data_IF_618268383982
#
_entry.id   IF_618268383982
#
_cell.length_a   1.000
_cell.length_b   1.000
_cell.length_c   1.000
_cell.angle_alpha   90.00
_cell.angle_beta   90.00
_cell.angle_gamma   90.00
#
_symmetry.space_group_name_H-M   'P 1'
#
loop_
_entity.id
_entity.type
_entity.pdbx_description
1 polymer ?
#
# COMPACT_ATOMS: atom_id res chain seq x y z
N UNK A 1 -15.17 49.19 -33.33
CA UNK A 1 -14.79 50.61 -32.25
C UNK A 1 -14.58 49.86 -31.18
N UNK A 2 -13.28 50.12 -30.86
CA UNK A 2 -12.32 50.98 -29.63
C UNK A 2 -13.08 51.03 -28.10
N UNK A 3 -11.78 50.93 -27.59
CA UNK A 3 -10.41 51.09 -26.78
C UNK A 3 -10.07 50.17 -26.15
N UNK A 4 -9.02 49.41 -26.12
CA UNK A 4 -7.33 49.50 -26.35
C UNK A 4 -6.48 50.48 -25.08
N UNK A 5 -6.08 49.69 -24.19
CA UNK A 5 -4.75 49.83 -23.64
C UNK A 5 -4.39 48.63 -22.81
N UNK A 6 -3.19 48.33 -23.28
CA UNK A 6 -1.97 48.47 -23.40
C UNK A 6 -0.95 49.66 -21.89
N UNK A 7 0.08 48.56 -21.62
CA UNK A 7 1.39 48.31 -21.93
C UNK A 7 2.15 47.62 -20.80
N UNK A 8 2.57 46.35 -20.91
CA UNK A 8 4.10 45.55 -20.50
C UNK A 8 5.12 46.26 -19.09
N UNK A 9 6.17 45.68 -19.10
CA UNK A 9 7.24 44.29 -19.37
C UNK A 9 7.57 43.76 -17.94
N UNK A 10 8.56 42.85 -17.67
CA UNK A 10 9.03 42.28 -17.11
C UNK A 10 8.77 41.74 -15.79
N UNK A 11 9.57 40.29 -15.10
CA UNK A 11 10.67 40.00 -15.08
C UNK A 11 10.66 37.96 -14.38
N UNK A 12 11.09 37.50 -14.82
CA UNK A 12 11.97 36.08 -14.81
C UNK A 12 11.49 35.16 -14.11
N UNK A 13 11.29 33.80 -14.40
CA UNK A 13 11.44 32.37 -13.65
C UNK A 13 12.02 32.06 -12.60
N UNK A 14 11.74 31.23 -12.01
CA UNK A 14 10.78 30.03 -11.62
C UNK A 14 10.27 29.48 -10.13
N UNK A 15 10.13 28.36 -9.46
CA UNK A 15 9.74 27.56 -8.79
C UNK A 15 8.87 27.57 -7.41
N UNK A 16 8.25 26.03 -6.83
CA UNK A 16 6.87 26.21 -6.20
C UNK A 16 7.03 25.68 -4.70
N UNK A 17 6.83 26.32 -3.83
CA UNK A 17 6.78 25.51 -2.13
C UNK A 17 6.26 26.60 -1.34
N UNK A 18 5.03 25.40 -1.06
CA UNK A 18 4.33 25.64 0.00
C UNK A 18 3.40 24.65 0.02
N UNK A 19 3.06 23.22 1.29
CA UNK A 19 2.18 22.40 1.64
C UNK A 19 2.81 21.70 2.91
N UNK A 20 2.83 22.36 3.97
CA UNK A 20 2.68 21.25 5.19
C UNK A 20 2.29 22.06 6.00
N UNK A 21 1.93 20.92 6.59
CA UNK A 21 1.21 21.35 8.26
C UNK A 21 -0.30 21.67 8.65
N UNK A 22 -1.06 20.03 9.34
CA UNK A 22 -1.52 19.99 10.55
C UNK A 22 -1.52 18.70 11.01
N UNK A 23 -0.76 18.26 12.16
CA UNK A 23 -0.12 17.24 12.36
C UNK A 23 -1.71 17.08 13.77
N UNK A 24 -2.12 16.02 14.45
CA UNK A 24 -2.96 15.57 15.15
C UNK A 24 -2.93 16.29 16.51
N UNK A 25 -4.08 16.28 17.22
CA UNK A 25 -4.14 16.36 18.57
C UNK A 25 -4.71 15.07 19.49
N UNK A 26 -4.85 14.41 19.67
CA UNK A 26 -5.65 13.45 20.65
C UNK A 26 -4.97 13.06 22.35
N UNK A 27 -5.17 13.57 22.94
CA UNK A 27 -4.67 13.38 24.29
C UNK A 27 -5.41 12.44 25.11
N UNK A 28 -5.15 11.72 25.70
CA UNK A 28 -5.98 10.34 26.36
C UNK A 28 -6.18 10.72 27.76
N UNK A 29 -7.31 10.95 28.10
CA UNK A 29 -8.08 11.11 30.38
C UNK A 29 -8.76 9.68 30.56
N UNK A 30 -7.56 9.24 30.77
CA UNK A 30 -8.42 8.16 31.62
C UNK A 30 -9.72 8.80 33.15
N UNK A 31 -10.21 8.59 33.43
CA UNK A 31 -11.50 8.61 34.20
C UNK A 31 -12.89 7.65 34.62
N UNK A 32 -12.99 6.90 35.56
CA UNK A 32 -14.11 5.81 35.09
C UNK A 32 -15.09 6.31 35.60
N UNK A 33 -16.57 6.36 34.37
CA UNK A 33 -17.84 6.30 34.53
C UNK A 33 -18.52 6.30 33.73
N UNK A 34 -19.71 5.26 33.64
CA UNK A 34 -20.51 4.81 32.84
C UNK A 34 -21.17 6.08 31.88
N UNK A 35 -21.47 6.19 30.41
CA UNK A 35 -22.34 6.82 30.05
C UNK A 35 -23.21 6.40 28.55
N UNK A 36 -24.68 6.89 28.92
CA UNK A 36 -25.47 5.85 27.61
C UNK A 36 -25.51 5.72 26.33
N UNK A 37 -25.91 4.95 25.39
CA UNK A 37 -26.16 5.04 24.10
C UNK A 37 -27.34 6.04 23.91
N UNK A 38 -27.14 7.12 23.25
CA UNK A 38 -27.69 8.21 22.25
C UNK A 38 -26.99 9.15 21.97
N UNK A 39 -26.31 9.33 20.04
CA UNK A 39 -26.94 10.10 19.50
C UNK A 39 -25.94 9.83 17.96
N UNK A 40 -26.84 9.20 16.88
CA UNK A 40 -26.41 9.67 15.30
C UNK A 40 -26.93 10.54 14.86
N UNK A 41 -26.29 10.40 13.58
CA UNK A 41 -26.42 11.98 12.65
C UNK A 41 -26.30 13.15 12.33
N UNK A 42 -26.06 14.15 11.75
CA UNK A 42 -25.99 14.29 9.87
C UNK A 42 -24.54 15.02 9.65
N UNK A 43 -24.21 14.60 8.33
CA UNK A 43 -22.83 15.41 7.73
C UNK A 43 -23.08 16.73 7.64
N UNK A 44 -21.60 17.67 7.21
CA UNK A 44 -21.23 18.45 6.23
C UNK A 44 -21.49 20.03 6.27
N UNK A 45 -19.96 20.44 5.93
CA UNK A 45 -19.88 22.21 4.89
C UNK A 45 -18.12 22.62 5.59
N UNK A 46 -18.21 23.16 4.28
CA UNK A 46 -16.92 24.11 4.28
C UNK A 46 -15.33 23.51 3.16
N UNK A 47 -14.79 23.58 2.94
CA UNK A 47 -15.21 24.82 1.56
C UNK A 47 -14.33 26.09 2.26
N UNK A 48 -12.95 26.66 1.30
CA UNK A 48 -12.16 28.07 1.43
C UNK A 48 -13.22 29.04 2.36
N UNK A 49 -11.81 29.34 3.43
CA UNK A 49 -11.29 30.51 3.52
C UNK A 49 -10.02 30.51 4.36
N UNK A 50 -8.47 31.00 3.35
CA UNK A 50 -7.28 31.44 4.58
C UNK A 50 -6.71 32.86 3.42
N UNK A 51 -6.94 33.38 5.14
CA UNK A 51 -6.65 35.26 4.60
C UNK A 51 -5.73 35.43 5.43
N UNK A 52 -4.56 35.80 5.09
CA UNK A 52 -3.23 36.46 5.35
C UNK A 52 -2.74 36.95 6.56
N UNK A 53 -1.48 36.31 7.33
CA UNK A 53 -0.50 37.19 8.06
C UNK A 53 -0.62 37.19 9.17
N UNK A 54 0.37 36.15 9.76
CA UNK A 54 1.54 36.76 11.32
C UNK A 54 2.62 35.78 10.97
N UNK A 55 3.58 36.76 11.51
CA UNK A 55 5.32 35.80 11.12
C UNK A 55 5.26 35.63 12.81
N UNK A 56 6.27 34.66 13.10
CA UNK A 56 6.18 34.01 14.05
C UNK A 56 8.00 33.74 14.26
N UNK A 57 8.85 34.61 14.87
CA UNK A 57 10.06 33.98 14.63
C UNK A 57 10.63 33.31 16.23
N UNK A 58 11.35 32.28 16.16
CA UNK A 58 12.50 32.11 16.93
C UNK A 58 12.28 31.27 18.67
N UNK A 59 12.90 30.62 18.69
CA UNK A 59 13.45 30.04 20.18
C UNK A 59 12.55 29.14 20.67
N UNK A 60 12.75 27.70 20.44
CA UNK A 60 12.39 26.58 21.16
C UNK A 60 12.85 25.88 22.67
N UNK A 61 12.27 25.00 23.30
CA UNK A 61 13.14 25.02 24.38
C UNK A 61 13.81 23.18 24.69
N UNK A 62 14.93 23.76 24.94
CA UNK A 62 15.40 22.62 25.45
C UNK A 62 14.95 21.31 26.11
N UNK A 63 15.79 19.95 25.33
CA UNK A 63 15.65 18.38 26.23
C UNK A 63 15.82 18.21 27.36
N UNK A 64 15.15 18.49 28.61
CA UNK A 64 15.47 18.16 29.51
C UNK A 64 15.15 16.42 29.96
N UNK A 65 16.26 15.66 30.86
CA UNK A 65 16.46 14.19 30.81
C UNK A 65 15.44 13.21 31.44
N UNK A 66 13.93 14.16 31.44
CA UNK A 66 13.00 12.95 32.24
C UNK A 66 11.83 13.07 31.16
N UNK A 67 12.39 13.57 30.01
CA UNK A 67 10.93 13.41 28.98
C UNK A 67 11.42 12.42 28.23
N UNK A 68 10.29 11.33 27.89
CA UNK A 68 10.05 10.53 26.91
C UNK A 68 10.74 10.58 25.76
N UNK A 69 11.69 9.68 25.22
CA UNK A 69 13.04 9.95 24.17
C UNK A 69 12.06 10.48 22.65
N UNK A 70 11.55 11.38 22.40
CA UNK A 70 10.98 11.93 21.19
C UNK A 70 12.14 12.28 20.36
N UNK A 71 12.43 11.41 19.73
CA UNK A 71 13.60 11.78 18.80
C UNK A 71 13.84 13.40 18.08
N UNK A 72 15.24 13.51 18.83
CA UNK A 72 15.79 14.65 18.02
C UNK A 72 16.32 14.67 16.85
N UNK A 73 15.02 14.58 15.60
CA UNK A 73 15.51 14.90 14.12
C UNK A 73 15.83 16.08 14.36
N UNK A 74 17.07 16.38 13.02
CA UNK A 74 17.73 17.59 13.19
C UNK A 74 17.30 18.04 11.75
N UNK A 75 16.03 18.71 11.78
CA UNK A 75 16.08 19.11 10.45
C UNK A 75 16.70 20.03 9.43
N UNK A 76 17.74 20.45 9.98
CA UNK A 76 19.14 21.09 9.04
C UNK A 76 19.88 19.80 8.39
N UNK A 77 19.76 18.42 8.54
CA UNK A 77 20.57 17.31 7.48
C UNK A 77 19.71 17.49 6.02
N UNK A 78 20.73 17.87 4.78
CA UNK A 78 20.30 17.69 3.88
C UNK A 78 19.47 16.57 3.70
N UNK A 79 18.57 16.98 2.21
CA UNK A 79 17.57 15.60 1.46
C UNK A 79 18.26 14.64 0.84
N UNK A 80 19.35 14.77 0.67
CA UNK A 80 20.41 13.85 -0.14
C UNK A 80 21.13 12.80 0.37
N UNK A 81 21.21 12.91 1.86
CA UNK A 81 22.33 12.31 2.37
C UNK A 81 21.60 10.62 3.16
N UNK A 82 22.01 9.50 2.43
CA UNK A 82 21.98 8.31 2.51
C UNK A 82 22.41 7.61 3.80
N UNK A 83 21.82 6.83 4.69
CA UNK A 83 22.61 6.66 5.74
C UNK A 83 21.29 5.78 6.52
N UNK A 84 21.85 4.61 6.90
CA UNK A 84 20.73 3.70 8.10
C UNK A 84 21.22 3.25 9.56
N UNK A 85 20.33 4.11 10.34
CA UNK A 85 21.05 3.90 11.82
C UNK A 85 20.26 2.75 12.57
N UNK A 86 21.19 1.92 13.72
CA UNK A 86 20.69 0.78 14.69
C UNK A 86 20.46 1.85 15.78
N UNK A 87 18.96 1.75 16.18
CA UNK A 87 18.63 2.09 17.19
C UNK A 87 19.04 0.94 18.15
N UNK A 88 20.03 0.48 18.94
CA UNK A 88 20.12 -0.19 20.06
C UNK A 88 19.80 0.22 21.31
N UNK A 89 18.96 -0.40 22.07
CA UNK A 89 18.59 -0.16 23.03
C UNK A 89 19.21 0.49 24.14
N UNK A 90 18.78 1.71 25.19
CA UNK A 90 19.46 1.70 26.08
C UNK A 90 20.60 3.27 26.19
N UNK A 91 21.37 3.79 25.17
CA UNK A 91 22.37 4.58 25.04
C UNK A 91 22.30 5.37 24.39
N UNK A 92 21.26 5.95 24.12
CA UNK A 92 21.63 7.39 22.78
C UNK A 92 22.51 8.17 23.27
N UNK A 93 23.38 8.42 23.02
CA UNK A 93 24.37 9.57 23.86
C UNK A 93 24.52 10.44 21.86
N UNK A 94 24.33 11.97 22.14
CA UNK A 94 23.93 12.57 20.60
C UNK A 94 25.34 13.10 20.90
N UNK A 95 26.52 13.01 20.00
CA UNK A 95 27.82 13.66 19.38
C UNK A 95 27.50 13.83 18.04
N UNK A 96 27.92 15.13 17.05
CA UNK A 96 27.89 16.05 16.79
C UNK A 96 28.34 15.29 15.10
N UNK A 97 27.60 15.34 14.62
CA UNK A 97 27.64 14.90 13.37
C UNK A 97 29.44 14.55 12.34
N UNK A 98 29.50 13.41 11.73
CA UNK A 98 30.31 13.74 10.81
C UNK A 98 30.08 13.26 9.58
N UNK A 99 30.23 13.74 8.52
CA UNK A 99 29.18 13.39 6.75
C UNK A 99 30.27 12.37 6.40
N UNK A 100 30.03 11.73 6.01
CA UNK A 100 30.40 9.98 4.98
C UNK A 100 30.50 10.75 3.64
N UNK A 101 31.94 10.56 2.94
CA UNK A 101 32.57 10.86 2.00
C UNK A 101 32.11 10.18 0.89
N UNK A 102 32.52 8.74 1.40
CA UNK A 102 31.91 7.68 -0.14
C UNK A 102 31.16 6.59 0.49
N UNK A 103 30.78 6.01 0.17
CA UNK A 103 30.00 4.27 1.10
C UNK A 103 30.68 3.73 1.38
N UNK A 104 30.81 2.94 2.55
CA UNK A 104 31.21 2.22 3.38
C UNK A 104 32.76 2.97 4.28
N UNK A 105 32.70 3.86 4.38
CA UNK A 105 33.74 4.69 5.18
C UNK A 105 33.13 6.26 5.17
N UNK A 106 32.75 6.29 6.53
CA UNK A 106 32.81 7.55 7.45
C UNK A 106 34.19 7.90 8.08
N UNK A 107 34.57 9.25 7.98
CA UNK A 107 35.61 9.31 8.52
C UNK A 107 37.33 8.28 8.49
N UNK A 108 37.14 7.26 7.66
CA UNK A 108 38.02 6.24 7.60
C UNK A 108 37.75 5.07 8.54
N UNK A 109 36.64 5.00 9.32
CA UNK A 109 36.02 3.85 9.93
C UNK A 109 34.94 3.08 9.23
N UNK A 110 34.83 1.99 10.22
CA UNK A 110 33.84 0.91 9.34
C UNK A 110 32.31 1.50 9.75
N UNK A 111 31.24 1.55 9.02
CA UNK A 111 30.17 1.78 9.87
C UNK A 111 29.63 0.73 10.70
N UNK A 112 29.24 1.92 11.30
CA UNK A 112 28.81 1.03 12.92
C UNK A 112 27.33 1.18 13.11
N UNK A 113 26.54 1.82 12.16
CA UNK A 113 24.82 1.82 12.48
C UNK A 113 24.92 2.75 13.52
N UNK A 114 25.47 3.73 14.04
CA UNK A 114 25.67 4.63 14.86
C UNK A 114 24.99 6.11 14.21
N UNK A 115 24.78 7.56 15.12
CA UNK A 115 24.44 8.75 14.16
C UNK A 115 25.68 9.24 13.22
N UNK A 116 26.99 8.80 13.71
CA UNK A 116 28.34 9.53 13.16
C UNK A 116 28.72 8.62 12.13
N UNK A 117 28.42 7.41 12.23
CA UNK A 117 28.87 6.42 11.41
C UNK A 117 27.88 5.37 10.53
N UNK A 118 26.73 6.06 9.84
CA UNK A 118 25.48 5.10 9.64
C UNK A 118 26.00 3.82 8.67
N UNK A 119 24.98 3.28 8.08
CA UNK A 119 25.13 1.80 7.61
C UNK A 119 24.85 2.67 6.02
N UNK A 120 25.67 2.16 4.99
CA UNK A 120 25.07 2.81 3.81
C UNK A 120 23.75 2.30 2.89
N UNK A 121 23.19 0.83 3.80
CA UNK A 121 22.20 0.01 3.22
C UNK A 121 20.93 -0.34 4.21
N UNK A 122 19.79 -0.35 3.73
CA UNK A 122 19.28 -0.94 5.11
C UNK A 122 19.40 -2.35 5.20
N UNK A 123 19.51 -3.53 4.02
CA UNK A 123 20.23 -4.76 4.04
C UNK A 123 21.82 -5.29 5.21
N UNK A 124 22.42 -4.05 5.69
CA UNK A 124 23.36 -3.66 6.39
C UNK A 124 23.03 -3.61 7.60
N UNK A 125 22.15 -2.54 8.25
CA UNK A 125 21.36 -2.18 9.55
C UNK A 125 20.94 -3.77 10.03
N UNK A 126 19.68 -3.91 8.94
CA UNK A 126 19.09 -5.19 9.10
C UNK A 126 20.23 -6.73 9.40
N UNK A 127 21.35 -7.04 8.83
CA UNK A 127 21.93 -7.76 9.19
C UNK A 127 22.51 -7.37 10.82
N UNK A 128 22.83 -6.11 10.86
CA UNK A 128 23.51 -5.78 12.63
C UNK A 128 22.06 -5.87 13.67
N UNK A 129 20.83 -5.60 13.18
CA UNK A 129 19.93 -5.78 14.14
C UNK A 129 19.74 -6.98 14.62
N UNK A 130 19.28 -7.02 15.92
CA UNK A 130 18.78 -7.70 17.15
C UNK A 130 17.04 -8.11 17.59
N UNK A 131 16.58 -9.03 17.96
CA UNK A 131 15.02 -8.91 18.75
C UNK A 131 14.79 -7.87 19.33
N UNK A 132 14.10 -6.97 18.88
CA UNK A 132 13.64 -5.83 20.09
C UNK A 132 14.37 -4.62 19.20
N UNK A 133 15.43 -5.09 18.43
CA UNK A 133 15.65 -3.13 17.60
C UNK A 133 14.91 -2.88 16.66
N UNK A 134 15.59 -0.97 16.22
CA UNK A 134 14.08 -0.56 15.42
C UNK A 134 15.60 0.00 14.13
N UNK A 135 15.54 -0.42 13.30
CA UNK A 135 16.54 0.02 11.79
C UNK A 135 15.53 1.28 11.72
N UNK A 136 16.21 2.35 11.93
CA UNK A 136 15.91 3.49 11.73
C UNK A 136 16.69 3.84 10.55
N UNK A 137 16.02 4.49 9.02
CA UNK A 137 16.28 5.09 8.31
C UNK A 137 16.12 6.48 7.54
N UNK A 138 17.16 7.33 6.92
CA UNK A 138 17.40 8.08 6.98
C UNK A 138 16.61 8.47 5.28
N UNK A 139 16.26 9.85 5.20
CA UNK A 139 15.81 10.12 3.99
C UNK A 139 17.05 9.80 2.72
N UNK A 140 16.35 9.18 1.02
CA UNK A 140 17.46 8.49 0.57
C UNK A 140 16.89 7.56 -0.46
N UNK A 141 17.46 7.16 -1.10
CA UNK A 141 16.90 6.23 -2.33
C UNK A 141 18.42 4.72 -2.35
N UNK A 142 17.64 3.52 -1.70
CA UNK A 142 18.04 2.38 -1.72
C UNK A 142 17.55 2.03 -2.31
N UNK A 143 18.78 1.24 -3.52
CA UNK A 143 18.65 0.43 -4.58
C UNK A 143 19.04 -1.08 -4.00
N UNK A 144 18.10 -1.85 -3.42
CA UNK A 144 18.17 -2.85 -3.32
C UNK A 144 16.78 -4.39 -2.19
N UNK A 145 16.97 -5.15 -2.36
CA UNK A 145 15.88 -6.17 -2.02
C UNK A 145 16.56 -6.33 -0.71
N UNK A 146 14.96 -5.90 0.39
CA UNK A 146 15.43 -6.16 1.68
C UNK A 146 14.79 -7.60 2.56
N UNK A 147 15.64 -8.14 3.28
CA UNK A 147 15.08 -9.54 4.08
C UNK A 147 14.92 -8.47 5.34
N UNK A 148 13.45 -9.07 5.86
CA UNK A 148 13.01 -8.81 7.21
C UNK A 148 13.98 -9.91 8.13
N UNK A 149 13.94 -9.67 9.38
CA UNK A 149 14.17 -10.30 10.81
C UNK A 149 12.97 -10.19 11.79
N UNK A 150 12.94 -11.11 12.39
CA UNK A 150 11.94 -11.12 12.98
C UNK A 150 12.34 -10.64 14.43
N UNK A 151 11.71 -9.68 15.29
CA UNK A 151 11.72 -8.66 16.07
C UNK A 151 11.95 -7.22 15.94
N UNK A 152 12.07 -7.19 14.57
CA UNK A 152 13.19 -5.97 14.19
C UNK A 152 12.22 -5.03 13.76
N UNK A 153 11.95 -4.02 14.06
CA UNK A 153 11.23 -2.64 13.35
C UNK A 153 12.25 -2.13 12.25
N UNK A 154 10.98 -1.74 11.19
CA UNK A 154 11.99 -1.03 9.81
C UNK A 154 11.27 -0.03 9.76
N UNK A 155 12.42 1.26 10.03
CA UNK A 155 11.79 2.62 9.69
C UNK A 155 11.91 3.55 8.98
N UNK A 156 11.65 4.37 7.89
CA UNK A 156 11.83 5.33 7.13
C UNK A 156 11.40 6.46 7.35
N UNK A 157 12.31 7.57 7.03
CA UNK A 157 12.12 8.84 7.43
C UNK A 157 10.56 9.25 7.05
N UNK A 158 9.72 9.04 6.15
CA UNK A 158 8.60 9.34 5.50
C UNK A 158 8.49 8.77 4.21
N UNK A 159 7.34 8.39 3.58
CA UNK A 159 7.30 7.55 2.37
C UNK A 159 7.44 8.44 1.00
N UNK A 160 6.96 9.78 1.20
CA UNK A 160 7.62 11.08 0.63
C UNK A 160 9.36 11.35 0.35
N UNK A 161 10.29 10.68 0.82
CA UNK A 161 11.46 10.76 1.43
C UNK A 161 12.71 9.28 1.17
N UNK A 162 11.86 8.62 1.76
CA UNK A 162 13.17 7.45 2.16
C UNK A 162 12.08 6.69 1.00
N UNK A 163 13.18 5.74 -0.57
CA UNK A 163 12.90 4.81 -1.36
C UNK A 163 13.28 3.54 -0.65
N UNK A 164 13.00 2.38 -1.20
CA UNK A 164 13.75 1.51 -1.22
C UNK A 164 13.13 0.70 -2.59
N UNK A 165 14.04 1.31 -3.73
CA UNK A 165 14.14 0.81 -4.83
C UNK A 165 14.66 -0.94 -5.34
N UNK A 166 13.64 -1.98 -5.62
CA UNK A 166 13.93 -3.02 -5.79
C UNK A 166 14.78 -3.68 -6.99
N UNK A 167 15.14 -5.03 -7.38
CA UNK A 167 16.18 -4.90 -8.57
C UNK A 167 15.22 -5.35 -9.39
N UNK A 168 13.71 -5.81 -9.47
CA UNK A 168 13.16 -6.28 -10.00
C UNK A 168 13.00 -7.49 -10.29
N UNK A 169 13.91 -8.81 -9.64
CA UNK A 169 13.87 -9.93 -9.49
C UNK A 169 13.08 -10.71 -8.51
N UNK A 170 12.66 -10.10 -7.49
CA UNK A 170 11.58 -10.31 -6.46
C UNK A 170 11.01 -9.08 -5.60
N UNK A 171 10.47 -9.57 -4.58
CA UNK A 171 10.01 -8.71 -3.80
C UNK A 171 11.02 -7.79 -3.16
N UNK A 172 10.44 -6.34 -3.05
CA UNK A 172 11.46 -5.36 -2.83
C UNK A 172 11.39 -5.37 -0.83
N UNK A 173 10.20 -6.43 -0.77
CA UNK A 173 10.74 -6.52 1.02
C UNK A 173 9.90 -7.74 1.13
N UNK A 174 10.84 -8.77 1.51
CA UNK A 174 10.79 -10.34 2.13
C UNK A 174 10.69 -10.56 3.61
N UNK A 175 9.11 -10.23 4.27
CA UNK A 175 8.84 -11.04 5.51
C UNK A 175 8.51 -12.55 5.31
N UNK A 176 10.16 -13.48 5.58
CA UNK A 176 9.21 -14.95 5.62
C UNK A 176 10.12 -15.45 6.86
N UNK A 177 9.14 -16.04 7.73
CA UNK A 177 9.07 -16.50 8.83
C UNK A 177 8.79 -17.91 8.92
N UNK A 178 9.96 -18.99 9.98
CA UNK A 178 8.88 -20.12 10.42
C UNK A 178 8.27 -20.47 11.09
N UNK A 179 7.07 -19.78 11.33
CA UNK A 179 6.28 -19.70 12.57
C UNK A 179 5.35 -18.70 12.25
N UNK A 180 4.38 -18.29 12.79
CA UNK A 180 3.55 -17.25 13.27
C UNK A 180 3.22 -16.36 14.07
N UNK A 181 5.17 -16.46 14.30
CA UNK A 181 5.55 -15.35 15.27
C UNK A 181 6.18 -14.02 14.25
N UNK A 182 6.15 -12.69 14.50
CA UNK A 182 6.13 -11.59 14.08
C UNK A 182 5.15 -10.55 15.01
N UNK A 183 4.76 -10.50 15.89
CA UNK A 183 3.70 -9.77 17.09
C UNK A 183 5.25 -8.44 17.60
N UNK A 184 5.32 -7.73 16.56
CA UNK A 184 6.46 -6.86 17.38
C UNK A 184 7.55 -5.98 15.66
N UNK A 185 6.97 -7.06 14.59
CA UNK A 185 8.05 -6.59 13.27
C UNK A 185 7.02 -5.38 12.60
N UNK A 186 8.28 -4.51 12.22
CA UNK A 186 6.91 -3.53 11.70
C UNK A 186 8.10 -2.68 10.41
N UNK A 187 7.11 -2.56 9.21
CA UNK A 187 7.46 -1.54 8.60
C UNK A 187 6.58 -0.15 8.06
N UNK A 188 7.03 0.54 8.04
CA UNK A 188 6.84 2.40 8.15
C UNK A 188 7.23 3.30 7.70
N UNK A 189 7.10 3.74 6.49
CA UNK A 189 7.46 5.53 6.28
C UNK A 189 8.46 5.18 4.76
N UNK A 190 7.82 4.19 4.09
CA UNK A 190 8.87 4.15 2.95
C UNK A 190 8.23 3.88 1.76
N UNK A 191 8.76 4.87 0.68
CA UNK A 191 8.01 4.59 -0.44
C UNK A 191 8.70 3.08 -1.19
N UNK A 192 7.71 2.21 -1.63
CA UNK A 192 8.37 0.35 -1.88
C UNK A 192 7.76 0.67 -3.54
N UNK A 193 9.54 0.56 -3.97
CA UNK A 193 9.18 0.43 -5.89
C UNK A 193 9.81 -0.50 -6.57
N UNK A 194 9.98 -0.82 -7.69
CA UNK A 194 11.01 -1.77 -8.52
C UNK A 194 10.88 -2.86 -8.46
N UNK A 195 9.78 -3.24 -7.51
CA UNK A 195 9.79 -5.03 -7.30
C UNK A 195 9.28 -5.93 -8.29
N UNK A 196 9.14 -7.03 -7.81
CA UNK A 196 9.10 -8.00 -9.07
C UNK A 196 9.00 -9.39 -8.77
N UNK A 197 9.26 -10.21 -9.83
CA UNK A 197 9.51 -11.86 -9.37
C UNK A 197 7.89 -12.30 -9.52
N UNK A 198 7.78 -13.37 -8.60
CA UNK A 198 6.62 -13.95 -8.69
C UNK A 198 5.24 -13.92 -7.85
N UNK A 199 5.40 -13.29 -6.41
CA UNK A 199 4.72 -13.34 -5.72
C UNK A 199 4.77 -11.75 -4.81
N UNK A 200 4.26 -11.01 -4.55
CA UNK A 200 4.40 -9.50 -3.54
C UNK A 200 5.63 -8.77 -4.00
N UNK A 201 5.13 -8.39 -5.37
CA UNK A 201 6.32 -7.43 -6.28
C UNK A 201 7.13 -6.69 -5.05
N UNK A 202 6.07 -5.51 -4.57
CA UNK A 202 6.29 -4.67 -3.52
C UNK A 202 7.20 -5.68 -1.99
N UNK A 203 5.99 -6.07 -1.31
CA UNK A 203 6.23 -6.99 -0.41
C UNK A 203 5.97 -7.78 -0.28
N UNK A 204 6.48 -8.65 -0.03
CA UNK A 204 5.95 -10.47 0.26
C UNK A 204 5.81 -10.84 1.71
N UNK A 205 4.96 -11.42 2.24
CA UNK A 205 4.73 -12.12 3.77
C UNK A 205 4.13 -13.43 3.42
N UNK A 206 5.16 -14.32 3.93
CA UNK A 206 4.76 -15.62 4.48
C UNK A 206 4.85 -15.68 5.65
N UNK A 207 4.09 -16.67 6.15
CA UNK A 207 3.67 -17.23 7.98
C UNK A 207 3.94 -15.81 8.88
N UNK A 208 4.51 -14.99 8.10
CA UNK A 208 4.27 -13.61 9.25
C UNK A 208 2.96 -12.94 9.88
N UNK A 209 3.41 -12.16 10.75
CA UNK A 209 1.92 -11.23 11.30
C UNK A 209 2.84 -10.15 11.34
N UNK A 210 3.47 -9.38 10.60
CA UNK A 210 4.03 -7.54 10.70
C UNK A 210 3.04 -6.61 10.48
N UNK A 211 3.70 -5.68 10.88
CA UNK A 211 2.46 -4.68 10.79
C UNK A 211 3.14 -3.34 9.59
N UNK A 212 2.20 -3.29 8.38
CA UNK A 212 2.92 -2.59 7.80
C UNK A 212 1.95 -1.29 7.56
N UNK A 213 2.58 0.44 7.52
CA UNK A 213 1.74 1.12 8.06
C UNK A 213 2.47 2.26 7.30
N UNK A 214 1.69 3.19 6.78
CA UNK A 214 2.31 4.85 6.99
C UNK A 214 3.41 4.21 5.61
N UNK A 215 3.13 3.75 4.40
CA UNK A 215 3.84 3.31 3.34
C UNK A 215 3.15 3.67 1.99
N UNK A 216 3.88 3.88 0.81
CA UNK A 216 3.52 4.21 -0.77
C UNK A 216 4.06 2.83 -1.08
N UNK A 217 3.19 1.75 -1.87
CA UNK A 217 3.68 0.65 -2.18
C UNK A 217 3.62 0.82 -3.67
N UNK A 218 4.07 0.76 -4.86
CA UNK A 218 3.61 1.87 -6.35
C UNK A 218 4.69 0.99 -7.14
N UNK A 219 4.35 1.04 -8.36
CA UNK A 219 5.28 0.80 -9.55
C UNK A 219 5.83 -0.82 -9.32
N UNK A 220 5.38 -1.59 -8.78
CA UNK A 220 5.56 -2.89 -8.69
C UNK A 220 4.73 -4.11 -9.32
N UNK A 221 5.74 -5.31 -10.13
CA UNK A 221 5.16 -5.82 -11.19
C UNK A 221 5.39 -7.02 -11.34
N UNK A 222 4.34 -7.96 -11.52
CA UNK A 222 4.66 -9.22 -10.93
C UNK A 222 4.39 -10.17 -12.56
N UNK A 223 5.40 -11.23 -12.68
CA UNK A 223 5.60 -11.54 -13.96
C UNK A 223 5.43 -12.89 -13.77
N UNK A 224 4.07 -13.42 -14.53
CA UNK A 224 3.98 -15.14 -14.15
C UNK A 224 4.52 -15.52 -15.71
N UNK A 225 5.43 -16.34 -15.47
CA UNK A 225 6.18 -16.77 -16.88
C UNK A 225 6.03 -18.71 -16.73
N UNK A 226 5.38 -19.01 -15.43
CA UNK A 226 5.72 -20.21 -15.18
C UNK A 226 4.33 -21.23 -14.98
N UNK A 227 4.01 -22.23 -15.64
CA UNK A 227 2.88 -22.88 -15.56
C UNK A 227 2.60 -23.77 -14.11
N UNK A 228 1.49 -23.90 -13.15
CA UNK A 228 0.94 -24.80 -12.31
C UNK A 228 1.18 -24.37 -10.73
N UNK A 229 1.22 -22.76 -10.64
CA UNK A 229 1.85 -22.31 -9.50
C UNK A 229 1.11 -20.65 -9.02
N UNK A 230 0.51 -21.04 -7.93
CA UNK A 230 0.04 -19.80 -7.61
C UNK A 230 0.65 -18.63 -7.76
N UNK A 231 0.45 -17.35 -8.88
CA UNK A 231 0.89 -15.90 -8.70
C UNK A 231 0.23 -14.66 -8.65
N UNK A 232 1.11 -13.64 -8.04
CA UNK A 232 0.08 -12.20 -7.55
C UNK A 232 0.87 -11.83 -6.60
N UNK A 233 -0.64 -10.60 -6.49
CA UNK A 233 0.49 -9.14 -5.14
C UNK A 233 1.20 -8.48 -6.08
N UNK A 234 0.70 -7.40 -6.86
CA UNK A 234 1.52 -7.16 -7.71
C UNK A 234 2.55 -5.77 -6.66
N UNK A 235 1.74 -5.17 -5.72
CA UNK A 235 2.10 -4.41 -4.60
C UNK A 235 2.23 -5.39 -3.05
N UNK A 236 1.34 -6.46 -2.64
CA UNK A 236 1.26 -7.19 -1.59
C UNK A 236 1.01 -8.26 -1.94
N UNK A 237 2.06 -9.56 -1.78
CA UNK A 237 1.10 -10.93 -1.55
C UNK A 237 1.48 -11.37 0.09
N UNK A 238 0.37 -12.10 0.71
CA UNK A 238 0.51 -12.46 1.94
C UNK A 238 -0.09 -14.23 2.21
N UNK A 239 1.03 -15.04 2.25
CA UNK A 239 0.38 -16.41 2.41
C UNK A 239 0.57 -16.72 4.20
N UNK A 240 -0.55 -17.69 4.26
CA UNK A 240 -0.49 -18.18 5.49
C UNK A 240 -0.13 -17.13 6.50
N UNK A 241 -0.06 -16.04 7.03
CA UNK A 241 0.25 -15.57 7.82
C UNK A 241 -0.79 -14.20 8.23
N UNK A 242 -0.88 -13.16 9.43
CA UNK A 242 -1.87 -12.03 10.06
C UNK A 242 -1.36 -10.86 9.78
N UNK A 243 -0.87 -10.48 8.99
CA UNK A 243 -0.36 -8.99 9.37
C UNK A 243 -1.49 -8.07 9.27
N UNK A 244 -1.15 -6.69 9.99
CA UNK A 244 -1.78 -5.70 10.23
C UNK A 244 -1.03 -4.72 9.02
N UNK A 245 -2.12 -4.34 8.23
CA UNK A 245 -2.02 -3.59 6.74
C UNK A 245 -2.64 -2.68 7.23
N UNK A 246 -2.19 -1.67 7.13
CA UNK A 246 -2.88 -0.15 7.89
C UNK A 246 -2.70 1.14 7.51
N UNK A 247 -3.41 2.14 6.86
CA UNK A 247 -2.62 3.59 6.66
C UNK A 247 -1.84 4.03 5.70
N UNK A 248 -1.49 2.77 4.46
CA UNK A 248 -0.72 2.94 3.46
C UNK A 248 -1.77 3.06 2.06
N UNK A 249 -0.65 3.32 1.29
CA UNK A 249 -1.29 3.96 -0.15
C UNK A 249 -0.47 2.76 -1.15
N UNK A 250 -1.77 2.17 -1.63
CA UNK A 250 -0.94 0.69 -2.48
C UNK A 250 -2.08 1.00 -4.19
N UNK A 251 -0.43 1.41 -4.74
CA UNK A 251 -1.40 2.21 -6.09
C UNK A 251 -0.35 1.81 -7.15
N UNK A 252 -0.77 1.71 -8.61
CA UNK A 252 -0.54 1.43 -9.94
C UNK A 252 1.16 -0.02 -10.18
N UNK A 253 0.48 -0.61 -9.13
CA UNK A 253 0.93 -1.91 -8.93
C UNK A 253 0.04 -2.69 -10.27
N UNK A 254 0.79 -3.73 -10.99
CA UNK A 254 0.69 -4.67 -11.84
C UNK A 254 0.91 -5.79 -11.61
N UNK A 255 -0.15 -7.02 -12.14
CA UNK A 255 0.11 -8.37 -12.26
C UNK A 255 0.04 -8.55 -13.80
N UNK A 256 0.74 -9.47 -14.82
CA UNK A 256 0.79 -9.51 -15.75
C UNK A 256 0.67 -11.32 -15.60
N UNK A 257 -0.05 -12.23 -16.13
CA UNK A 257 -0.11 -13.71 -16.61
C UNK A 257 0.22 -13.62 -17.58
N UNK A 258 1.44 -15.00 -18.61
CA UNK A 258 1.08 -15.40 -19.96
C UNK A 258 0.61 -16.71 -19.90
N UNK A 259 0.56 -16.96 -18.46
CA UNK A 259 0.32 -18.61 -18.21
C UNK A 259 -0.71 -19.06 -18.06
N UNK A 260 -1.75 -20.07 -18.17
CA UNK A 260 -3.27 -20.39 -18.18
C UNK A 260 -3.33 -20.03 -16.42
N UNK A 261 -3.12 -19.61 -15.52
CA UNK A 261 -3.30 -19.43 -14.65
C UNK A 261 -3.62 -17.99 -14.38
N UNK A 262 -4.49 -17.52 -14.21
CA UNK A 262 -5.09 -16.41 -13.87
C UNK A 262 -4.63 -15.73 -12.73
N UNK A 263 -3.68 -14.23 -13.28
CA UNK A 263 -3.39 -13.07 -12.32
C UNK A 263 -4.52 -12.84 -11.44
N UNK A 264 -3.55 -12.61 -9.95
CA UNK A 264 -4.47 -12.22 -8.79
C UNK A 264 -4.17 -11.24 -8.24
N UNK A 265 -5.10 -10.09 -7.61
CA UNK A 265 -4.27 -9.54 -6.64
C UNK A 265 -3.38 -8.36 -6.98
N UNK A 266 -3.89 -7.44 -7.70
CA UNK A 266 -2.93 -6.10 -8.37
C UNK A 266 -2.07 -5.34 -7.59
N UNK A 267 -3.08 -5.27 -6.49
CA UNK A 267 -2.94 -4.53 -5.51
C UNK A 267 -2.12 -5.09 -4.21
N UNK A 268 -3.34 -6.15 -3.37
CA UNK A 268 -2.80 -7.10 -2.69
C UNK A 268 -3.82 -8.70 -2.97
N UNK A 269 -2.87 -9.77 -2.94
CA UNK A 269 -3.34 -11.04 -2.91
C UNK A 269 -3.10 -11.53 -1.64
N UNK A 270 -3.83 -11.70 -1.02
CA UNK A 270 -3.83 -13.21 0.31
C UNK A 270 -4.35 -14.59 0.21
N UNK A 271 -3.83 -15.58 0.74
CA UNK A 271 -3.69 -16.79 0.13
C UNK A 271 -3.46 -17.33 2.06
N UNK A 272 -5.18 -18.49 2.22
CA UNK A 272 -4.83 -18.94 3.22
C UNK A 272 -4.21 -17.71 4.62
N UNK A 273 -4.87 -16.75 4.97
CA UNK A 273 -4.32 -15.90 6.04
C UNK A 273 -5.06 -15.10 6.43
N UNK A 274 -5.09 -14.13 8.00
CA UNK A 274 -5.99 -14.08 8.37
C UNK A 274 -5.77 -12.17 8.41
N UNK A 275 -4.77 -11.44 7.82
CA UNK A 275 -4.61 -10.34 7.66
C UNK A 275 -5.90 -9.39 7.89
N UNK A 276 -5.57 -8.06 8.87
CA UNK A 276 -6.12 -6.73 8.83
C UNK A 276 -6.16 -5.37 7.93
N UNK A 277 -7.04 -5.82 6.72
CA UNK A 277 -6.68 -4.83 5.95
C UNK A 277 -7.45 -3.42 6.43
N UNK A 278 -7.06 -2.16 6.75
CA UNK A 278 -7.79 -1.07 7.16
C UNK A 278 -7.47 0.14 7.14
N UNK A 279 -7.93 1.37 6.99
CA UNK A 279 -8.00 2.67 6.69
C UNK A 279 -6.57 2.99 5.59
N UNK A 280 -6.38 1.99 4.44
CA UNK A 280 -5.41 2.15 3.21
C UNK A 280 -6.38 2.60 2.05
N UNK A 281 -5.75 3.06 1.39
CA UNK A 281 -5.85 3.72 0.04
C UNK A 281 -5.61 2.98 -1.04
N UNK A 282 -6.02 1.72 -1.86
CA UNK A 282 -6.10 0.90 -2.42
C UNK A 282 -6.18 1.36 -3.83
N UNK A 283 -5.59 2.37 -4.82
CA UNK A 283 -6.36 2.12 -6.17
C UNK A 283 -5.00 1.90 -7.55
N UNK A 284 -5.67 2.07 -8.41
CA UNK A 284 -4.82 1.72 -9.78
C UNK A 284 -4.21 0.77 -10.04
N UNK A 285 -4.17 -0.29 -9.22
CA UNK A 285 -3.88 -1.49 -9.64
C UNK A 285 -4.30 -2.27 -10.34
N UNK A 286 -3.54 -3.06 -11.24
CA UNK A 286 -4.12 -3.77 -12.51
C UNK A 286 -3.89 -4.94 -12.40
N UNK A 287 -4.82 -6.30 -13.22
CA UNK A 287 -4.50 -7.16 -13.43
C UNK A 287 -4.79 -7.96 -14.66
N UNK A 288 -4.09 -8.58 -15.66
CA UNK A 288 -4.26 -9.07 -16.81
C UNK A 288 -3.61 -7.93 -17.99
N UNK A 289 -3.01 -6.76 -18.13
CA UNK A 289 -2.48 -6.03 -18.96
C UNK A 289 -1.14 -7.30 -19.51
N UNK A 290 -1.07 -7.73 -20.63
CA UNK A 290 0.30 -8.10 -21.37
C UNK A 290 0.78 -7.18 -22.32
N UNK A 291 2.09 -6.94 -22.57
CA UNK A 291 2.90 -6.51 -23.49
C UNK A 291 2.51 -6.95 -24.77
N UNK A 292 2.32 -5.97 -26.16
CA UNK A 292 1.75 -6.82 -27.59
C UNK A 292 3.25 -7.81 -27.68
N UNK A 293 2.40 -9.12 -27.99
CA UNK A 293 3.18 -10.23 -28.27
C UNK A 293 3.37 -11.25 -27.31
N UNK A 294 3.12 -11.20 -26.17
CA UNK A 294 2.75 -11.89 -24.90
C UNK A 294 2.07 -13.21 -25.74
N UNK A 295 1.65 -14.23 -24.81
CA UNK A 295 0.89 -15.67 -25.48
C UNK A 295 -0.33 -15.55 -25.02
N UNK A 296 -1.56 -16.09 -25.52
CA UNK A 296 -3.04 -16.18 -24.71
C UNK A 296 -3.16 -15.28 -23.87
N UNK A 297 -3.18 -13.98 -23.08
CA UNK A 297 -3.37 -13.43 -22.07
C UNK A 297 -4.30 -14.47 -20.86
N UNK A 298 -4.56 -14.37 -19.57
CA UNK A 298 -5.24 -15.07 -18.94
C UNK A 298 -6.09 -14.19 -17.95
N UNK A 299 -6.75 -14.31 -17.71
CA UNK A 299 -7.95 -12.87 -16.85
C UNK A 299 -7.37 -12.42 -15.36
N UNK A 300 -7.66 -11.62 -14.94
CA UNK A 300 -7.14 -11.10 -13.82
C UNK A 300 -8.02 -11.04 -13.01
N UNK A 301 -8.21 -11.92 -11.82
CA UNK A 301 -8.90 -11.24 -10.61
C UNK A 301 -8.43 -10.73 -9.48
N UNK A 302 -9.19 -9.72 -9.02
CA UNK A 302 -9.31 -9.50 -7.44
C UNK A 302 -7.83 -7.57 -8.31
N UNK A 303 -8.76 -6.81 -8.71
CA UNK A 303 -7.75 -5.64 -9.34
C UNK A 303 -7.14 -5.07 -8.24
N UNK A 304 -7.70 -4.32 -7.14
CA UNK A 304 -7.30 -4.06 -5.64
C UNK A 304 -7.00 -5.60 -4.46
N UNK A 305 -7.88 -5.93 -4.31
CA UNK A 305 -7.23 -7.50 -3.65
C UNK A 305 -8.19 -8.39 -3.84
N UNK A 306 -7.58 -9.20 -4.24
CA UNK A 306 -7.83 -10.85 -4.00
C UNK A 306 -7.08 -11.76 -2.88
N UNK A 307 -8.92 -12.52 -2.45
CA UNK A 307 -8.62 -12.99 -1.25
C UNK A 307 -9.06 -14.70 -1.62
N UNK A 308 -8.11 -16.22 -1.01
CA UNK A 308 -8.21 -17.28 -1.20
C UNK A 308 -7.92 -17.88 0.31
N UNK A 309 -9.17 -18.48 0.49
CA UNK A 309 -9.49 -19.41 1.66
C UNK A 309 -8.78 -18.77 2.97
N UNK A 310 -9.33 -17.51 3.37
CA UNK A 310 -9.00 -16.49 3.90
C UNK A 310 -10.10 -15.73 4.46
N UNK A 311 -9.83 -15.76 6.24
CA UNK A 311 -10.63 -15.08 7.14
C UNK A 311 -10.36 -13.97 7.05
N UNK A 312 -10.29 -13.19 6.11
CA UNK A 312 -9.24 -11.16 6.18
C UNK A 312 -10.53 -10.59 6.32
N UNK A 313 -10.27 -9.56 7.38
CA UNK A 313 -11.17 -8.31 7.57
C UNK A 313 -10.49 -7.35 6.82
N UNK A 314 -11.45 -6.43 6.14
CA UNK A 314 -11.27 -5.61 5.06
C UNK A 314 -12.54 -4.26 5.40
N UNK A 315 -11.52 -3.33 6.10
CA UNK A 315 -12.87 -2.70 6.76
C UNK A 315 -12.19 -0.81 6.54
N UNK A 316 -13.00 0.12 6.18
CA UNK A 316 -12.60 1.60 6.03
C UNK A 316 -11.77 1.92 5.12
N UNK A 317 -11.52 0.86 3.63
CA UNK A 317 -10.23 1.26 2.79
C UNK A 317 -11.07 1.62 1.59
N UNK A 318 -10.34 3.00 1.29
CA UNK A 318 -10.60 3.22 0.19
C UNK A 318 -10.21 2.21 -1.28
N UNK A 319 -10.87 1.85 -1.97
CA UNK A 319 -11.21 0.91 -2.64
C UNK A 319 -11.17 1.41 -4.38
N UNK A 320 -10.48 1.91 -4.73
CA UNK A 320 -11.00 2.55 -6.08
C UNK A 320 -9.91 2.58 -7.44
N UNK A 321 -10.37 2.80 -8.20
CA UNK A 321 -10.22 2.89 -10.22
C UNK A 321 -9.19 2.06 -10.55
N UNK A 322 -9.13 0.21 -9.92
CA UNK A 322 -8.46 -0.95 -9.87
C UNK A 322 -8.87 -1.73 -11.41
N UNK A 323 -8.38 -2.73 -11.83
CA UNK A 323 -8.58 -2.80 -12.97
C UNK A 323 -8.17 -4.53 -12.63
N UNK A 324 -9.63 -5.72 -13.03
CA UNK A 324 -9.28 -6.66 -13.18
C UNK A 324 -9.90 -7.36 -14.82
N UNK A 325 -8.84 -6.80 -15.48
CA UNK A 325 -8.69 -7.20 -17.29
C UNK A 325 -8.41 -8.65 -17.97
N UNK A 326 -9.47 -8.92 -18.79
CA UNK A 326 -9.38 -9.79 -20.01
C UNK A 326 -8.83 -9.14 -21.37
N UNK A 327 -7.55 -9.96 -21.89
CA UNK A 327 -7.17 -9.29 -23.27
C UNK A 327 -8.71 -9.42 -24.49
N UNK A 328 -8.87 -8.23 -25.00
CA UNK A 328 -9.65 -8.59 -26.54
C UNK A 328 -9.89 -9.65 -27.42
N UNK A 329 -8.57 -10.43 -27.54
CA UNK A 329 -8.38 -11.50 -29.14
C UNK A 329 -9.33 -12.71 -28.30
N UNK A 330 -10.44 -12.85 -29.07
CA UNK A 330 -11.24 -13.44 -29.02
C UNK A 330 -10.91 -15.26 -29.41
N UNK A 331 -9.63 -15.75 -29.37
CA UNK A 331 -9.64 -17.14 -29.66
C UNK A 331 -9.56 -17.64 -28.29
N UNK A 332 -9.66 -17.58 -26.76
CA UNK A 332 -9.33 -18.48 -25.66
C UNK A 332 -10.84 -18.15 -25.33
N UNK A 333 -11.46 -19.47 -24.71
CA UNK A 333 -13.02 -19.50 -24.54
C UNK A 333 -13.28 -19.60 -22.85
N UNK A 334 -12.23 -19.03 -22.00
CA UNK A 334 -11.88 -19.54 -20.40
C UNK A 334 -11.54 -18.54 -19.50
N UNK A 335 -11.55 -17.16 -19.64
CA UNK A 335 -10.70 -16.44 -19.48
C UNK A 335 -11.20 -15.14 -18.86
N UNK A 336 -11.59 -14.81 -17.36
CA UNK A 336 -12.53 -14.17 -16.87
C UNK A 336 -11.83 -13.41 -16.35
N UNK A 337 -12.55 -11.17 -16.37
CA UNK A 337 -11.88 -10.54 -15.15
C UNK A 337 -12.88 -10.12 -13.89
N UNK A 338 -12.76 -10.66 -12.79
CA UNK A 338 -13.68 -10.66 -12.22
C UNK A 338 -13.49 -9.84 -10.54
N UNK A 339 -14.11 -9.02 -9.78
CA UNK A 339 -13.44 -8.10 -8.60
C UNK A 339 -12.34 -7.14 -9.11
N UNK A 340 -13.03 -6.24 -10.08
CA UNK A 340 -11.94 -5.43 -9.83
C UNK A 340 -11.66 -4.56 -8.63
N UNK A 341 -12.12 -3.88 -7.66
CA UNK A 341 -12.50 -3.44 -6.93
C UNK A 341 -11.79 -5.06 -5.53
N UNK A 342 -12.71 -5.62 -5.56
CA UNK A 342 -12.52 -6.84 -4.29
C UNK A 342 -12.80 -8.28 -4.73
N UNK A 343 -11.67 -9.04 -4.93
CA UNK A 343 -12.58 -10.67 -4.98
C UNK A 343 -12.47 -11.65 -4.40
N UNK A 344 -13.08 -12.30 -3.86
CA UNK A 344 -13.86 -13.20 -2.52
C UNK A 344 -13.44 -14.75 -2.28
N UNK A 345 -12.87 -15.37 -2.45
CA UNK A 345 -12.75 -16.67 -3.24
C UNK A 345 -12.44 -17.59 -1.95
N UNK A 346 -13.44 -18.55 -1.88
CA UNK A 346 -13.69 -19.19 -0.51
C UNK A 346 -13.48 -18.87 1.21
N UNK A 347 -13.48 -19.10 2.04
CA UNK A 347 -13.25 -18.73 3.50
C UNK A 347 -14.59 -17.91 3.73
N UNK A 348 -14.29 -17.49 4.92
CA UNK A 348 -15.33 -16.58 5.51
C UNK A 348 -14.52 -14.91 5.66
N UNK A 349 -14.28 -14.24 4.48
CA UNK A 349 -14.07 -12.69 5.01
C UNK A 349 -14.77 -12.03 5.20
N UNK A 350 -14.74 -10.28 5.73
CA UNK A 350 -15.56 -9.67 6.68
C UNK A 350 -14.96 -8.25 5.17
N UNK A 351 -15.52 -7.96 4.90
CA UNK A 351 -15.58 -6.57 4.12
C UNK A 351 -17.00 -5.18 4.56
N UNK A 352 -16.25 -4.56 5.83
CA UNK A 352 -17.13 -3.85 6.38
C UNK A 352 -16.49 -2.27 6.43
N UNK A 353 -17.83 -1.62 5.89
CA UNK A 353 -17.03 -0.13 5.95
C UNK A 353 -16.66 0.47 5.46
N UNK A 354 -16.26 0.16 3.77
CA UNK A 354 -15.18 0.30 2.59
C UNK A 354 -15.91 1.71 1.95
N UNK A 355 -14.91 2.18 0.87
CA UNK A 355 -15.78 2.64 -0.16
C UNK A 355 -14.98 1.77 -1.73
N UNK A 356 -15.84 1.55 -1.67
CA UNK A 356 -15.75 0.63 -3.52
C UNK A 356 -15.89 1.63 -4.35
N UNK A 357 -15.07 1.85 -5.21
CA UNK A 357 -15.82 3.38 -6.55
C UNK A 357 -14.89 2.78 -7.74
N UNK A 358 -15.75 3.16 -8.82
CA UNK A 358 -14.80 3.33 -9.77
C UNK A 358 -13.99 2.08 -10.31
N UNK A 359 -14.03 1.23 -9.72
CA UNK A 359 -13.25 0.20 -10.16
C UNK A 359 -13.99 -0.77 -11.21
N UNK A 360 -12.94 -1.11 -12.03
CA UNK A 360 -13.50 -2.11 -13.62
C UNK A 360 -12.79 -3.44 -13.36
N UNK A 361 -13.89 -4.46 -14.42
CA UNK A 361 -13.87 -5.95 -14.42
C UNK A 361 -13.99 -6.11 -15.90
N UNK A 362 -13.65 -7.15 -16.58
CA UNK A 362 -13.70 -7.78 -17.75
C UNK A 362 -15.10 -8.38 -17.62
N UNK A 363 -15.73 -9.05 -16.99
CA UNK A 363 -17.01 -9.76 -16.83
C UNK A 363 -17.87 -9.21 -15.56
N UNK A 364 -17.45 -9.46 -14.34
CA UNK A 364 -18.43 -9.48 -13.48
C UNK A 364 -17.68 -8.50 -11.98
N UNK A 365 -18.88 -8.54 -11.05
CA UNK A 365 -18.00 -8.35 -9.89
C UNK A 365 -17.41 -6.70 -9.75
N UNK A 366 -16.95 -5.90 -10.63
CA UNK A 366 -16.49 -4.55 -10.84
C UNK A 366 -16.15 -4.28 -9.22
N UNK A 367 -17.03 -3.98 -8.13
CA UNK A 367 -16.55 -3.31 -6.94
C UNK A 367 -16.11 -4.91 -6.15
N UNK A 368 -17.08 -5.58 -5.99
CA UNK A 368 -16.85 -7.16 -5.54
C UNK A 368 -17.50 -8.10 -5.90
N UNK A 369 -16.69 -9.23 -6.13
CA UNK A 369 -16.63 -10.53 -6.74
C UNK A 369 -17.08 -11.11 -5.30
N UNK A 370 -17.92 -12.40 -5.10
CA UNK A 370 -18.18 -13.41 -4.17
C UNK A 370 -18.09 -14.75 -4.43
N UNK A 371 -17.02 -15.79 -4.44
CA UNK A 371 -17.02 -16.45 -5.41
C UNK A 371 -16.90 -18.11 -4.13
N UNK A 372 -17.59 -19.03 -3.93
CA UNK A 372 -17.59 -20.26 -3.27
C UNK A 372 -17.12 -19.87 -1.60
N UNK A 373 -17.39 -18.70 -1.47
CA UNK A 373 -17.43 -18.22 0.23
C UNK A 373 -18.50 -17.99 1.41
N UNK A 374 -18.29 -17.71 2.42
CA UNK A 374 -18.62 -17.56 3.01
C UNK A 374 -19.26 -16.02 3.69
N UNK A 375 -18.63 -15.16 3.12
CA UNK A 375 -18.49 -13.69 2.98
C UNK A 375 -19.42 -12.67 4.30
N UNK A 376 -18.68 -11.59 4.77
CA UNK A 376 -20.07 -10.92 5.10
C UNK A 376 -19.38 -9.96 4.77
N UNK A 377 -20.25 -8.74 4.00
CA UNK A 377 -20.73 -7.64 3.28
C UNK A 377 -21.64 -6.19 3.81
N UNK A 378 -20.85 -5.96 4.67
CA UNK A 378 -21.70 -5.15 5.40
C UNK A 378 -21.33 -3.47 5.40
N UNK A 379 -22.07 -2.37 5.57
CA UNK A 379 -22.00 -0.79 5.73
C UNK A 379 -21.08 -0.22 4.29
N UNK A 380 -21.10 -0.91 3.71
CA UNK A 380 -19.99 -0.64 2.23
C UNK A 380 -20.36 0.51 1.54
N UNK A 381 -20.00 1.57 0.61
CA UNK A 381 -20.84 2.55 -0.28
C UNK A 381 -19.70 1.38 -1.04
N UNK A 382 -20.41 1.30 -2.55
CA UNK A 382 -20.29 0.14 -3.43
C UNK A 382 -20.74 1.61 -5.01
N UNK A 383 -19.88 2.09 -5.52
CA UNK A 383 -20.55 3.22 -6.31
C UNK A 383 -19.50 3.20 -7.94
N UNK A 384 -20.58 3.46 -8.93
CA UNK A 384 -19.55 3.70 -9.92
C UNK A 384 -18.92 2.93 -10.26
N UNK A 385 -19.02 1.79 -10.11
CA UNK A 385 -18.08 0.39 -10.50
C UNK A 385 -18.56 -0.14 -12.27
N UNK A 386 -17.48 -0.10 -12.58
CA UNK A 386 -18.08 -0.59 -14.01
C UNK A 386 -17.36 -2.16 -14.84
N UNK A 387 -18.15 -3.30 -15.75
CA UNK A 387 -18.41 -4.22 -16.26
C UNK A 387 -17.59 -3.48 -17.72
N UNK A 388 -16.37 -3.42 -17.89
CA UNK A 388 -16.03 -3.16 -19.39
C UNK A 388 -15.85 -4.47 -20.36
N UNK A 389 -16.87 -5.38 -20.25
CA UNK A 389 -17.54 -6.36 -21.52
C UNK A 389 -17.48 -5.97 -22.82
N UNK A 390 -16.19 -5.39 -23.25
CA UNK A 390 -16.28 -5.08 -24.48
C UNK A 390 -15.80 -6.94 -25.14
N UNK A 391 -16.83 -7.34 -25.41
CA UNK A 391 -17.09 -8.27 -26.19
C UNK A 391 -18.00 -8.42 -27.14
N UNK A 392 -17.17 -8.04 -27.90
CA UNK A 392 -16.99 -7.86 -29.48
C UNK A 392 -17.36 -8.91 -30.10
N UNK A 393 -18.07 -10.28 -29.61
CA UNK A 393 -18.45 -11.23 -30.94
C UNK A 393 -19.97 -11.31 -30.19
N UNK A 394 -19.78 -11.35 -31.59
CA UNK A 394 -21.44 -11.45 -32.07
C UNK A 394 -22.33 -12.87 -31.58
N UNK A 395 -21.77 -13.90 -31.49
CA UNK A 395 -21.96 -15.19 -30.89
C UNK A 395 -21.72 -15.64 -29.19
N UNK A 396 -21.13 -14.53 -28.21
CA UNK A 396 -21.51 -15.14 -27.27
C UNK A 396 -23.33 -14.22 -26.84
N UNK A 397 -24.07 -15.06 -26.26
CA UNK A 397 -25.16 -14.40 -26.10
C UNK A 397 -25.11 -13.53 -25.17
N UNK A 398 -25.96 -12.02 -25.82
CA UNK A 398 -25.74 -10.83 -24.77
C UNK A 398 -26.60 -11.23 -23.66
N UNK A 399 -25.66 -10.62 -22.36
CA UNK A 399 -26.10 -11.03 -20.82
C UNK A 399 -24.98 -11.68 -20.21
N UNK A 400 -23.65 -12.25 -20.81
CA UNK A 400 -23.04 -12.60 -19.64
C UNK A 400 -21.97 -12.36 -18.72
N UNK A 401 -22.39 -10.64 -18.94
CA UNK A 401 -22.06 -9.75 -17.90
C UNK A 401 -22.68 -9.76 -16.54
N UNK A 402 -21.88 -10.18 -15.17
CA UNK A 402 -22.95 -9.87 -14.22
C UNK A 402 -23.02 -8.89 -13.08
N UNK A 403 -21.95 -7.75 -13.80
CA UNK A 403 -22.70 -6.25 -13.38
C UNK A 403 -21.87 -5.89 -12.15
N UNK A 404 -21.39 -4.52 -12.36
CA UNK A 404 -20.38 -3.87 -11.72
C UNK A 404 -20.18 -3.89 -10.35
N UNK A 405 -21.61 -3.72 -9.25
CA UNK A 405 -21.40 -4.20 -8.31
C UNK A 405 -21.10 -4.70 -7.61
N UNK A 406 -22.03 -5.66 -7.06
CA UNK A 406 -21.57 -7.23 -6.39
C UNK A 406 -21.86 -8.44 -7.37
N UNK A 407 -21.00 -9.20 -7.87
CA UNK A 407 -21.15 -10.51 -8.06
C UNK A 407 -21.33 -11.50 -7.03
N UNK A 408 -22.38 -12.65 -6.96
CA UNK A 408 -22.38 -13.50 -6.11
C UNK A 408 -22.34 -15.00 -6.69
N UNK A 409 -21.34 -16.02 -7.02
CA UNK A 409 -21.06 -17.30 -7.41
C UNK A 409 -20.92 -18.37 -6.82
N UNK A 410 -22.17 -19.48 -6.40
CA UNK A 410 -21.77 -20.61 -5.97
C UNK A 410 -21.60 -20.29 -4.02
N UNK A 411 -21.89 -19.13 -3.66
CA UNK A 411 -21.66 -18.66 -2.26
C UNK A 411 -22.83 -18.54 -1.80
N UNK A 412 -22.59 -18.24 -0.32
CA UNK A 412 -23.43 -17.96 0.38
C UNK A 412 -23.20 -16.93 1.95
N UNK A 413 -23.26 -15.83 1.12
CA UNK A 413 -22.89 -13.94 2.06
C UNK A 413 -24.04 -13.88 2.66
N UNK A 414 -23.26 -13.29 3.85
CA UNK A 414 -24.25 -12.00 4.95
C UNK A 414 -24.27 -10.53 4.25
N UNK A 415 -24.83 -10.71 3.46
CA UNK A 415 -25.13 -9.09 2.41
C UNK A 415 -26.03 -8.53 3.46
N UNK A 416 -25.58 -7.07 4.14
CA UNK A 416 -26.56 -6.01 4.44
C UNK A 416 -26.27 -4.40 4.71
N UNK A 417 -27.41 -4.08 4.95
CA UNK A 417 -26.74 -2.40 5.00
C UNK A 417 -26.07 -1.67 4.22
N UNK A 418 -25.85 -2.07 2.33
CA UNK A 418 -24.89 -1.55 1.77
C UNK A 418 -25.70 -0.41 0.99
N UNK A 419 -24.58 0.46 0.49
CA UNK A 419 -25.24 1.13 -0.57
C UNK A 419 -24.62 1.58 -1.80
N UNK A 420 -25.10 0.48 -2.90
CA UNK A 420 -24.94 -0.21 -3.87
C UNK A 420 -25.53 0.97 -5.28
N UNK A 421 -25.14 1.66 -5.74
CA UNK A 421 -25.44 2.78 -6.65
C UNK A 421 -24.41 2.74 -8.27
N UNK A 422 -24.90 3.60 -9.11
CA UNK A 422 -24.55 3.97 -10.42
C UNK A 422 -23.19 3.28 -10.86
N UNK A 423 -23.05 1.75 -10.81
CA UNK A 423 -22.58 0.49 -10.86
C UNK A 423 -23.18 0.04 -12.44
N UNK A 424 -22.60 -0.37 -13.52
CA UNK A 424 -22.94 -1.05 -14.73
C UNK A 424 -22.38 -2.18 -15.17
#
# INVERSE_FOLDING_TARGET
>A
MRHSRAVDPYLHLPLPWCRRAALLVLMVLALGSPVDAATWFVWNEAIDYCTDSATLTEIGPACTADAECSLCYDDSVPAETNGVLCVLDEDCTVGGFTLCQTPGVCGGQAATGSIQLPFDTIAAGMDAASNGDTVQVLTGTYVEDVITKTGVSLVGSGSDVTTIDGLGNGPVVLFNFLSADGAGDRLEGFKITGGGGRRGGGIRIIFGSPTITSNLITENHVTVTTLGLPAGGGGIYVGDGSPFITGNVIEGNTVISDTLDPAKGGGIYILRAVPFISNNIIRHNVVGEAPPGSGPDNGGNGGGIFTLASNTTITRNLVCGNTAWVKKDLTSTYLFGYGGGLELQAGYPRVADNLIIGNSAGLGGAGIDIFLTGATVVNNTIHGNDVEAQLLDLNAPAGFSHGGGMEIVNATPTVFNNLITSNR
#
